data_IF_247194913873
#
_entry.id   IF_247194913873
#
_cell.length_a   1.000
_cell.length_b   1.000
_cell.length_c   1.000
_cell.angle_alpha   90.00
_cell.angle_beta   90.00
_cell.angle_gamma   90.00
#
_symmetry.space_group_name_H-M   'P 1'
#
loop_
_entity.id
_entity.type
_entity.pdbx_description
1 polymer ?
#
# COMPACT_ATOMS: atom_id res chain seq x y z
N UNK A 1 -14.92 0.93 -1.88
CA UNK A 1 -13.83 0.29 -2.02
C UNK A 1 -12.54 0.98 -3.11
N UNK A 2 -11.46 0.42 -3.09
CA UNK A 2 -10.82 0.41 -4.62
C UNK A 2 -9.56 0.98 -3.77
N UNK A 3 -8.20 1.53 -4.83
CA UNK A 3 -7.28 2.21 -4.36
C UNK A 3 -7.31 3.57 -4.58
N UNK A 4 -6.28 4.13 -3.74
CA UNK A 4 -6.92 5.67 -3.16
C UNK A 4 -5.26 6.47 -4.00
N UNK A 5 -4.33 5.73 -4.07
CA UNK A 5 -3.30 5.91 -4.31
C UNK A 5 -2.05 5.23 -5.22
N UNK A 6 -1.81 5.71 -6.57
CA UNK A 6 -1.73 4.47 -7.65
C UNK A 6 -0.05 4.79 -7.24
N UNK A 7 0.90 3.73 -8.49
CA UNK A 7 1.83 3.64 -8.49
C UNK A 7 2.98 5.35 -9.47
N UNK A 8 3.82 5.99 -7.85
CA UNK A 8 4.62 7.15 -8.61
C UNK A 8 3.75 7.98 -7.89
N UNK A 9 2.44 8.14 -6.90
CA UNK A 9 2.32 9.07 -6.19
C UNK A 9 3.07 9.41 -5.14
N UNK A 10 3.30 10.57 -4.47
CA UNK A 10 3.73 10.62 -3.51
C UNK A 10 2.46 10.89 -2.41
N UNK A 11 2.78 10.64 -0.94
CA UNK A 11 2.19 9.98 0.34
C UNK A 11 2.37 11.05 1.73
N UNK A 12 1.72 11.22 2.26
CA UNK A 12 2.43 11.31 4.02
C UNK A 12 2.17 10.05 4.66
N UNK A 13 2.43 10.08 5.84
CA UNK A 13 2.69 9.19 6.69
C UNK A 13 1.35 9.42 7.24
N UNK A 14 0.34 7.67 7.41
CA UNK A 14 -1.36 8.01 7.67
C UNK A 14 -2.33 8.24 6.64
N UNK A 15 -1.75 8.50 5.17
CA UNK A 15 -2.93 8.68 3.47
C UNK A 15 -2.94 6.80 3.98
N UNK A 16 -4.16 6.92 3.31
CA UNK A 16 -5.11 5.82 2.84
C UNK A 16 -4.67 5.48 1.12
N UNK A 17 -3.98 3.89 1.11
CA UNK A 17 -3.75 4.07 -0.45
C UNK A 17 -4.69 2.90 -0.53
N UNK A 18 -5.38 2.01 -0.22
CA UNK A 18 -6.56 1.17 -0.74
C UNK A 18 -7.39 1.00 0.14
N UNK A 19 -8.63 1.03 0.01
CA UNK A 19 -9.72 0.56 0.91
C UNK A 19 -10.13 -0.92 0.32
N UNK A 20 -10.17 -2.06 0.65
CA UNK A 20 -10.51 -3.23 0.17
C UNK A 20 -11.36 -4.01 1.05
N UNK A 21 -12.17 -5.20 0.35
CA UNK A 21 -12.24 -6.00 1.56
C UNK A 21 -11.33 -7.33 1.27
N UNK A 22 -10.87 -7.92 2.36
CA UNK A 22 -10.20 -9.11 2.10
C UNK A 22 -9.02 -8.65 1.98
N UNK A 23 -7.74 -8.83 1.51
CA UNK A 23 -6.47 -9.08 1.38
C UNK A 23 -5.97 -9.11 -0.57
N UNK A 24 -6.72 -7.95 -1.17
CA UNK A 24 -6.04 -8.30 -2.76
C UNK A 24 -4.68 -7.79 -3.06
N UNK A 25 -4.14 -6.80 -2.46
CA UNK A 25 -3.26 -6.20 -1.95
C UNK A 25 -2.83 -6.39 -0.48
N UNK A 26 -1.60 -6.25 -0.59
CA UNK A 26 -1.37 -6.84 0.90
C UNK A 26 -0.37 -5.67 1.21
N UNK A 27 -0.20 -5.60 2.44
CA UNK A 27 0.73 -4.25 3.07
C UNK A 27 2.08 -4.92 2.59
N UNK A 28 3.02 -4.42 1.88
CA UNK A 28 4.34 -4.50 1.76
C UNK A 28 5.52 -3.09 2.95
N UNK A 29 6.47 -2.61 1.98
CA UNK A 29 7.48 -1.85 3.03
C UNK A 29 6.86 -0.61 3.19
N UNK A 30 6.99 -0.30 4.56
CA UNK A 30 6.23 1.23 4.90
C UNK A 30 4.67 1.26 5.01
N UNK A 31 4.01 0.46 4.92
CA UNK A 31 2.43 -0.16 4.98
C UNK A 31 2.25 -0.64 5.91
N UNK A 32 0.93 0.37 6.63
CA UNK A 32 -0.12 -0.72 7.31
C UNK A 32 -0.98 -1.49 6.84
N UNK A 33 -1.84 -2.43 7.83
CA UNK A 33 -2.92 -2.79 7.37
C UNK A 33 -4.21 -2.50 8.93
N UNK A 34 -5.34 -1.86 8.18
CA UNK A 34 -6.47 -1.52 9.41
C UNK A 34 -7.41 -2.92 9.65
N UNK A 35 -7.77 -3.25 10.83
CA UNK A 35 -8.78 -4.25 11.02
C UNK A 35 -9.83 -4.36 9.64
N UNK A 36 -10.04 -3.52 9.20
CA UNK A 36 -10.88 -3.54 7.59
C UNK A 36 -10.51 -3.60 6.67
N UNK A 37 -9.65 -3.90 6.49
CA UNK A 37 -7.93 -4.57 5.62
C UNK A 37 -7.56 -3.41 5.00
N UNK A 38 -7.78 -1.90 4.94
CA UNK A 38 -7.18 -0.85 4.87
C UNK A 38 -6.16 -0.64 4.52
N UNK A 39 -5.13 -0.17 3.80
CA UNK A 39 -3.77 -0.40 3.76
C UNK A 39 -3.70 1.80 3.88
N UNK A 40 -3.14 1.57 4.57
CA UNK A 40 -2.55 2.70 4.60
C UNK A 40 -0.67 3.27 4.69
N UNK A 41 -0.18 4.07 4.57
CA UNK A 41 1.01 5.02 4.85
C UNK A 41 1.44 4.81 5.97
N UNK A 42 2.43 4.32 6.22
CA UNK A 42 3.75 4.83 7.30
C UNK A 42 4.50 5.66 7.89
N UNK A 43 4.97 5.98 6.33
CA UNK A 43 5.73 7.15 6.11
C UNK A 43 5.54 8.38 5.41
N UNK A 44 5.90 9.07 5.16
CA UNK A 44 5.83 9.86 4.17
C UNK A 44 6.89 9.20 3.26
N UNK A 45 6.04 9.38 1.52
CA UNK A 45 7.39 9.38 0.12
C UNK A 45 5.90 8.59 -1.22
N UNK A 46 6.81 7.73 -1.76
CA UNK A 46 6.58 7.18 -3.16
C UNK A 46 6.10 6.06 -3.20
N UNK A 47 4.74 6.04 -3.72
CA UNK A 47 3.96 4.47 -3.78
C UNK A 47 4.38 3.73 -4.70
N UNK A 48 4.62 2.11 -4.52
CA UNK A 48 5.18 1.49 -5.71
C UNK A 48 4.37 0.04 -5.33
N UNK A 49 4.09 -0.74 -6.52
CA UNK A 49 3.45 -1.78 -6.74
C UNK A 49 4.18 -2.65 -6.68
N UNK A 50 4.45 -4.02 -6.21
CA UNK A 50 4.76 -5.05 -6.90
C UNK A 50 4.05 -6.68 -6.74
N UNK A 51 4.70 -7.72 -7.41
CA UNK A 51 3.90 -8.87 -7.31
C UNK A 51 5.45 -9.39 -7.27
N UNK A 52 4.89 -10.68 -5.99
CA UNK A 52 5.77 -11.69 -5.48
C UNK A 52 5.33 -12.84 -5.32
N UNK A 53 6.50 -13.83 -4.86
CA UNK A 53 5.88 -15.67 -4.56
C UNK A 53 5.44 -16.18 -5.45
N UNK A 54 5.19 -17.63 -5.81
CA UNK A 54 4.88 -18.49 -6.72
C UNK A 54 3.41 -18.26 -7.32
N UNK A 55 2.53 -17.20 -6.28
CA UNK A 55 1.26 -16.99 -7.01
C UNK A 55 0.89 -15.27 -7.38
N UNK A 56 2.09 -14.95 -7.08
CA UNK A 56 2.70 -13.55 -7.98
C UNK A 56 1.27 -12.21 -6.77
N UNK A 57 1.34 -12.49 -5.79
CA UNK A 57 0.76 -11.73 -4.53
C UNK A 57 0.65 -10.18 -5.25
N UNK A 58 0.00 -9.24 -5.03
CA UNK A 58 0.17 -7.64 -5.58
C UNK A 58 0.42 -7.19 -4.46
N UNK A 59 1.10 -6.69 -3.83
CA UNK A 59 1.75 -5.83 -2.58
C UNK A 59 1.63 -4.13 -2.92
N UNK A 60 2.07 -3.70 -1.60
CA UNK A 60 1.48 -1.87 -2.04
C UNK A 60 2.91 -1.61 -1.31
N UNK A 61 3.77 -0.66 -1.22
CA UNK A 61 5.07 -0.14 -0.86
C UNK A 61 5.08 1.47 -1.04
N UNK A 62 5.68 1.99 -0.12
CA UNK A 62 6.31 3.02 0.03
C UNK A 62 7.82 3.18 0.18
N UNK A 63 8.47 4.14 -1.21
CA UNK A 63 9.49 4.05 -0.99
C UNK A 63 9.62 5.64 -0.37
N UNK A 64 10.27 5.35 0.77
CA UNK A 64 10.49 6.75 2.04
C UNK A 64 11.23 7.59 1.06
N UNK A 65 10.99 8.60 1.08
CA UNK A 65 11.70 10.45 0.01
C UNK A 65 12.27 11.00 1.53
N UNK A 66 13.34 10.80 2.13
CA UNK A 66 14.22 11.45 3.24
C UNK A 66 14.95 12.58 2.61
#
# INVERSE_FOLDING_TARGET
LGVKRYGGQAVSAGEILVRQRGTKFHPGQNVGIGKDHTLFAKCDGKVFFNKKGKNLKQFVNIESTS
#
